data_IF_557192347103
#
_entry.id   IF_557192347103
#
_cell.length_a   1.000
_cell.length_b   1.000
_cell.length_c   1.000
_cell.angle_alpha   90.00
_cell.angle_beta   90.00
_cell.angle_gamma   90.00
#
_symmetry.space_group_name_H-M   'P 1'
#
loop_
_entity.id
_entity.type
_entity.pdbx_description
1 polymer ?
#
# COMPACT_ATOMS: atom_id res chain seq x y z
N UNK A 1 -12.43 22.84 8.63
CA UNK A 1 -12.47 21.69 7.96
C UNK A 1 -11.85 21.74 6.55
N UNK A 2 -10.31 21.14 6.28
CA UNK A 2 -9.73 20.87 5.43
C UNK A 2 -9.78 19.68 5.02
N UNK A 3 -10.29 19.49 3.32
CA UNK A 3 -10.15 18.21 2.81
C UNK A 3 -9.86 18.35 1.89
N UNK A 4 -8.77 17.30 1.35
CA UNK A 4 -7.76 17.25 0.29
C UNK A 4 -8.08 15.98 -0.58
N UNK A 5 -8.98 15.88 -1.29
CA UNK A 5 -8.85 14.14 -2.51
C UNK A 5 -7.88 14.55 -3.77
N UNK A 6 -7.38 13.08 -4.21
CA UNK A 6 -7.13 13.78 -5.72
C UNK A 6 -7.94 12.53 -6.41
N UNK A 7 -8.69 12.84 -7.04
CA UNK A 7 -9.27 11.98 -8.16
C UNK A 7 -8.69 11.82 -9.56
N UNK A 8 -7.66 11.83 -9.57
CA UNK A 8 -7.22 11.55 -11.01
C UNK A 8 -5.73 10.64 -10.01
N UNK A 9 -5.63 9.51 -10.98
CA UNK A 9 -4.34 8.11 -10.68
C UNK A 9 -3.20 8.69 -10.32
N UNK A 10 -2.82 10.38 -9.85
CA UNK A 10 -0.93 10.61 -9.83
C UNK A 10 -1.30 10.31 -8.15
N UNK A 11 0.47 10.46 -8.16
CA UNK A 11 0.55 9.52 -7.11
C UNK A 11 0.82 9.99 -5.43
N UNK A 12 0.12 11.35 -5.63
CA UNK A 12 0.46 11.95 -3.92
C UNK A 12 -0.33 13.07 -4.42
N UNK A 13 -1.02 13.23 -3.17
CA UNK A 13 -2.17 14.00 -2.16
C UNK A 13 -1.52 14.58 -0.96
N UNK A 14 -1.24 16.41 -0.78
CA UNK A 14 -0.98 16.83 0.23
C UNK A 14 -0.67 17.73 1.17
N UNK A 15 -0.31 18.51 2.12
CA UNK A 15 0.27 20.08 2.20
C UNK A 15 1.25 19.25 2.19
N UNK A 16 2.45 20.42 1.53
CA UNK A 16 3.81 20.96 1.55
C UNK A 16 4.47 22.39 1.60
N UNK A 17 5.05 22.19 2.46
CA UNK A 17 6.24 23.49 2.06
C UNK A 17 6.71 24.29 3.59
N UNK A 18 7.66 25.24 3.19
CA UNK A 18 8.20 25.66 4.61
C UNK A 18 7.05 27.07 4.93
N UNK A 19 7.33 27.66 6.44
CA UNK A 19 6.26 28.53 6.58
C UNK A 19 6.96 28.97 7.77
N UNK A 20 6.57 30.25 7.98
CA UNK A 20 7.06 30.67 9.75
C UNK A 20 6.39 29.91 10.70
N UNK A 21 4.72 29.94 10.28
CA UNK A 21 4.33 29.20 11.44
C UNK A 21 3.05 28.29 10.76
N UNK A 22 2.87 27.20 11.72
CA UNK A 22 2.10 25.87 11.39
C UNK A 22 1.38 26.27 12.03
N UNK A 23 0.21 25.82 12.08
CA UNK A 23 -1.12 25.95 13.46
C UNK A 23 -2.07 25.27 13.02
N UNK A 24 -2.65 24.59 13.53
CA UNK A 24 -3.81 23.67 13.43
C UNK A 24 -4.40 23.82 14.69
N UNK A 25 -5.33 24.37 14.80
CA UNK A 25 -6.54 24.63 16.18
C UNK A 25 -7.62 25.03 16.29
N UNK A 26 -8.56 25.27 17.24
CA UNK A 26 -9.80 25.39 17.24
C UNK A 26 -10.62 24.25 16.93
N UNK A 27 -10.53 23.08 17.21
CA UNK A 27 -10.90 22.02 16.90
C UNK A 27 -11.15 21.66 15.34
N UNK A 28 -9.93 22.13 14.87
CA UNK A 28 -9.67 21.89 12.95
C UNK A 28 -9.64 20.08 13.18
N UNK A 29 -10.34 20.14 11.78
CA UNK A 29 -9.82 18.80 10.79
C UNK A 29 -9.37 19.02 9.47
N UNK A 30 -8.15 18.24 9.68
CA UNK A 30 -7.63 18.20 8.44
C UNK A 30 -7.18 16.71 7.76
N UNK A 31 -7.87 16.52 6.66
CA UNK A 31 -8.11 14.72 5.82
C UNK A 31 -7.41 14.71 4.53
N UNK A 32 -6.38 14.13 4.57
CA UNK A 32 -5.72 13.83 3.18
C UNK A 32 -6.23 12.29 2.73
N UNK A 33 -6.25 12.36 1.25
CA UNK A 33 -6.83 11.22 0.74
C UNK A 33 -6.37 10.55 -0.31
N UNK A 34 -5.52 9.75 0.09
CA UNK A 34 -4.95 9.36 -1.83
C UNK A 34 -5.74 8.37 -2.34
N UNK A 35 -5.32 8.40 -3.86
CA UNK A 35 -6.68 7.61 -4.72
C UNK A 35 -6.04 6.45 -4.89
N UNK A 36 -6.91 5.27 -5.38
CA UNK A 36 -6.79 4.02 -5.52
C UNK A 36 -6.10 4.21 -6.75
N UNK A 37 -5.64 2.65 -7.08
CA UNK A 37 -4.79 2.07 -8.02
C UNK A 37 -5.84 2.20 -9.75
N UNK A 38 -5.16 1.97 -10.35
CA UNK A 38 -6.11 1.86 -11.53
C UNK A 38 -5.99 0.54 -12.37
N UNK A 39 -6.54 0.54 -13.81
CA UNK A 39 -6.88 -0.33 -14.66
C UNK A 39 -5.72 -0.41 -15.60
N UNK A 40 -4.36 0.66 -15.27
CA UNK A 40 -3.01 0.29 -16.26
C UNK A 40 -2.17 0.54 -15.43
N UNK A 41 -0.93 -0.17 -15.58
CA UNK A 41 0.10 -0.45 -15.53
C UNK A 41 1.08 0.46 -15.56
N UNK A 42 0.90 1.60 -15.22
CA UNK A 42 1.95 2.03 -14.22
C UNK A 42 1.30 2.95 -13.15
N UNK A 43 -0.19 3.29 -13.28
CA UNK A 43 -0.96 3.97 -12.23
C UNK A 43 -1.81 2.80 -11.39
N UNK A 44 -1.61 1.86 -11.30
CA UNK A 44 -2.02 0.48 -10.54
C UNK A 44 -1.66 0.54 -9.00
N UNK A 45 -0.90 1.41 -8.70
CA UNK A 45 -0.27 1.77 -7.53
C UNK A 45 -1.26 2.79 -6.94
N UNK A 46 -1.37 2.68 -5.62
CA UNK A 46 -2.25 3.62 -4.33
C UNK A 46 -1.70 4.71 -4.40
N UNK A 47 -2.17 5.95 -4.22
CA UNK A 47 -1.71 7.11 -4.25
C UNK A 47 -1.17 7.70 -2.83
N UNK A 48 -0.09 8.52 -2.45
CA UNK A 48 0.63 9.04 -1.24
C UNK A 48 -0.30 9.86 -0.51
N UNK A 49 -0.78 9.84 0.71
CA UNK A 49 -1.40 11.04 1.82
C UNK A 49 -0.45 11.51 2.29
N UNK A 50 -0.02 13.15 2.16
CA UNK A 50 1.32 13.28 2.96
C UNK A 50 0.91 14.71 3.23
N UNK A 51 1.35 14.60 4.66
CA UNK A 51 1.64 16.65 5.04
C UNK A 51 2.93 16.45 5.57
N UNK A 52 3.80 17.31 4.99
CA UNK A 52 5.07 17.55 5.11
C UNK A 52 5.32 19.39 4.69
N UNK A 53 5.65 19.69 6.32
CA UNK A 53 5.47 21.04 6.99
C UNK A 53 7.16 21.20 7.87
N UNK A 54 7.74 22.03 7.17
CA UNK A 54 9.21 22.84 7.59
C UNK A 54 8.40 24.45 8.26
N UNK A 55 8.34 24.62 9.37
CA UNK A 55 8.21 25.71 10.61
C UNK A 55 9.19 26.02 10.87
N UNK A 56 9.69 27.44 10.54
CA UNK A 56 10.65 28.00 10.71
C UNK A 56 10.40 28.45 12.71
N UNK A 57 9.25 29.43 12.54
CA UNK A 57 9.32 30.29 14.45
C UNK A 57 8.42 29.28 15.38
N UNK A 58 7.24 28.40 15.05
CA UNK A 58 6.02 27.96 15.45
C UNK A 58 5.49 26.71 14.32
N UNK A 59 5.50 25.55 15.48
CA UNK A 59 4.46 24.26 14.86
C UNK A 59 3.55 24.36 15.97
N UNK A 60 2.54 24.10 15.69
CA UNK A 60 0.97 24.10 16.84
C UNK A 60 0.04 23.40 16.46
N UNK A 61 -0.13 22.06 16.94
CA UNK A 61 -1.31 21.56 16.77
C UNK A 61 -2.32 21.39 18.18
N UNK A 62 -3.34 22.00 17.89
CA UNK A 62 -3.84 21.86 19.20
C UNK A 62 -4.97 21.59 19.07
N UNK A 63 -6.12 20.67 19.98
CA UNK A 63 -7.73 20.09 19.88
C UNK A 63 -7.91 19.62 18.77
N UNK A 64 -7.10 18.89 17.95
CA UNK A 64 -7.76 19.51 16.65
C UNK A 64 -7.16 17.61 16.06
N UNK A 65 -7.66 17.20 14.67
CA UNK A 65 -7.86 16.14 14.11
C UNK A 65 -6.63 16.03 12.57
N UNK A 66 -5.70 15.34 12.80
CA UNK A 66 -5.13 15.19 11.34
C UNK A 66 -5.13 13.64 10.86
N UNK A 67 -6.05 13.04 9.63
CA UNK A 67 -5.86 12.06 9.39
C UNK A 67 -5.77 12.27 7.86
N UNK A 68 -4.57 11.03 7.35
CA UNK A 68 -3.84 11.04 6.47
C UNK A 68 -3.91 9.62 6.17
N UNK A 69 -5.08 9.09 4.66
CA UNK A 69 -5.50 7.74 4.38
C UNK A 69 -4.41 7.31 3.05
N UNK A 70 -3.68 7.19 2.66
CA UNK A 70 -3.57 6.81 1.30
C UNK A 70 -4.33 5.48 0.71
N UNK A 71 -4.36 5.64 -0.65
CA UNK A 71 -5.04 4.79 -1.46
C UNK A 71 -4.20 3.31 -1.82
N UNK A 72 -5.34 2.58 -1.88
CA UNK A 72 -5.20 0.73 -2.20
C UNK A 72 -4.27 0.52 -3.37
N UNK A 73 -3.76 -0.69 -3.54
CA UNK A 73 -3.07 -1.10 -5.18
C UNK A 73 -4.35 -1.72 -5.46
N UNK A 74 -4.38 -1.95 -7.27
CA UNK A 74 -5.82 -2.28 -7.61
C UNK A 74 -5.11 -3.70 -7.32
N UNK A 75 -6.74 -4.51 -7.21
CA UNK A 75 -6.74 -5.76 -7.00
C UNK A 75 -7.59 -5.56 -8.48
N UNK A 76 -6.80 -6.73 -10.21
CA UNK A 76 -7.64 -6.72 -10.75
C UNK A 76 -8.14 -7.76 -11.06
N UNK A 77 -9.55 -8.02 -11.66
CA UNK A 77 -10.14 -9.45 -12.20
C UNK A 77 -9.96 -10.45 -12.94
N UNK A 78 -8.54 -9.88 -13.52
CA UNK A 78 -8.07 -11.05 -14.32
C UNK A 78 -6.54 -10.34 -15.27
N UNK A 79 -5.47 -11.59 -14.94
CA UNK A 79 -4.19 -10.88 -14.82
C UNK A 79 -4.05 -9.89 -16.30
N UNK A 80 -3.82 -9.03 -16.00
CA UNK A 80 -3.44 -7.70 -17.00
C UNK A 80 -2.78 -7.83 -18.46
N UNK A 81 -1.51 -8.80 -17.93
CA UNK A 81 -0.79 -9.17 -18.97
C UNK A 81 -0.01 -9.87 -18.81
N UNK A 82 0.75 -10.36 -20.02
CA UNK A 82 1.70 -12.31 -20.16
C UNK A 82 2.75 -11.60 -20.05
N UNK A 83 3.49 -10.15 -19.97
CA UNK A 83 4.28 -9.91 -19.73
C UNK A 83 4.88 -9.82 -18.50
N UNK A 84 6.29 -9.25 -18.14
CA UNK A 84 7.02 -9.41 -16.84
C UNK A 84 5.71 -7.62 -16.27
N UNK A 85 5.89 -8.69 -14.81
CA UNK A 85 5.19 -7.21 -13.81
C UNK A 85 6.26 -6.62 -12.72
N UNK A 86 6.38 -5.19 -12.49
CA UNK A 86 7.39 -4.83 -11.61
C UNK A 86 7.34 -3.63 -11.19
N UNK A 87 8.50 -3.70 -10.44
CA UNK A 87 8.30 -1.81 -9.49
C UNK A 87 7.48 -2.03 -8.45
N UNK A 88 6.36 -0.83 -8.49
CA UNK A 88 5.39 -0.70 -7.07
C UNK A 88 4.03 -1.49 -8.08
N UNK A 89 3.85 -1.70 -8.74
CA UNK A 89 2.91 -2.19 -9.51
C UNK A 89 1.89 -2.83 -8.80
N UNK A 90 0.03 -2.50 -8.55
CA UNK A 90 -0.52 -2.92 -7.58
C UNK A 90 0.00 -2.25 -5.40
N UNK A 91 0.82 -1.53 -5.60
CA UNK A 91 1.46 -1.13 -4.37
C UNK A 91 0.36 -0.43 -3.44
N UNK A 92 0.13 -0.21 -2.45
CA UNK A 92 -0.54 0.42 -1.55
C UNK A 92 0.33 2.28 -1.68
N UNK A 93 -0.46 3.10 -0.96
CA UNK A 93 0.01 4.09 -1.29
C UNK A 93 0.21 4.51 -0.06
N UNK A 94 1.56 5.77 0.33
CA UNK A 94 2.55 5.92 1.51
C UNK A 94 1.55 6.99 2.47
N UNK A 95 1.24 6.73 3.78
CA UNK A 95 0.59 7.86 4.20
C UNK A 95 1.90 8.64 5.43
N UNK A 96 2.43 9.75 5.09
CA UNK A 96 3.43 10.43 5.21
C UNK A 96 3.04 12.07 6.00
N UNK A 97 3.56 11.48 7.82
CA UNK A 97 3.37 13.22 8.38
C UNK A 97 4.97 13.39 8.41
N UNK A 98 5.23 14.47 8.08
CA UNK A 98 6.96 15.08 8.37
C UNK A 98 6.78 16.67 8.73
N UNK A 99 6.83 16.85 9.94
CA UNK A 99 6.83 17.99 10.76
C UNK A 99 7.83 18.55 10.89
N UNK A 100 8.51 19.55 11.13
CA UNK A 100 10.03 19.88 11.14
C UNK A 100 9.50 21.13 11.75
N UNK A 101 10.87 21.41 12.95
CA UNK A 101 10.56 23.34 13.17
C UNK A 101 12.44 23.35 13.41
N UNK A 102 12.63 24.89 12.50
CA UNK A 102 13.83 25.17 12.67
C UNK A 102 14.60 25.92 12.77
N UNK A 103 13.77 26.60 13.72
CA UNK A 103 14.73 28.00 14.95
C UNK A 103 15.27 27.29 15.71
N UNK A 104 16.32 28.28 16.43
CA UNK A 104 16.98 27.27 17.89
C UNK A 104 15.51 27.70 18.87
N UNK A 105 14.92 28.41 18.73
CA UNK A 105 13.94 28.20 20.27
C UNK A 105 12.64 28.39 20.52
N UNK A 106 12.14 27.66 19.21
CA UNK A 106 10.67 27.78 18.63
C UNK A 106 10.60 26.43 19.58
N UNK A 107 9.07 26.16 19.89
CA UNK A 107 8.80 25.17 20.95
C UNK A 107 7.35 24.32 19.59
N UNK A 108 7.59 23.09 19.24
CA UNK A 108 6.71 22.30 18.63
C UNK A 108 5.47 21.66 19.53
N UNK A 109 4.28 22.30 19.63
CA UNK A 109 3.46 21.84 20.59
C UNK A 109 2.39 21.07 19.64
N UNK A 110 2.04 19.77 20.53
CA UNK A 110 0.77 18.96 20.14
C UNK A 110 -0.15 18.89 21.43
N UNK A 111 -1.17 18.78 21.31
CA UNK A 111 -1.94 18.64 22.41
C UNK A 111 -3.19 18.99 22.18
N UNK A 112 -4.03 17.92 22.85
CA UNK A 112 -5.44 17.23 22.89
C UNK A 112 -5.75 16.82 21.47
N UNK A 113 -4.83 16.16 21.14
CA UNK A 113 -4.98 16.03 19.35
C UNK A 113 -5.04 14.54 18.87
N UNK A 114 -5.61 14.36 17.63
CA UNK A 114 -5.66 13.07 17.12
C UNK A 114 -4.88 13.27 16.32
N UNK A 115 -4.31 11.99 15.74
CA UNK A 115 -3.31 12.00 14.69
C UNK A 115 -3.42 10.57 13.74
N UNK A 116 -4.04 10.15 13.11
CA UNK A 116 -4.12 8.75 12.29
C UNK A 116 -3.34 9.13 10.91
N UNK A 117 -2.77 7.87 10.98
CA UNK A 117 -1.72 7.69 9.51
C UNK A 117 -2.42 6.03 8.81
N UNK A 118 -2.92 5.97 8.25
CA UNK A 118 -3.25 4.86 7.66
C UNK A 118 -2.61 4.79 5.81
N UNK A 119 -2.17 3.52 6.06
CA UNK A 119 -0.77 3.75 4.60
C UNK A 119 -2.34 3.04 3.63
N UNK A 120 -1.46 2.64 2.29
CA UNK A 120 -3.11 2.07 1.56
C UNK A 120 -2.43 -0.03 1.00
N UNK A 121 -3.26 -0.61 1.50
CA UNK A 121 -3.11 -1.85 0.98
C UNK A 121 -2.52 -2.37 -0.71
N UNK A 122 -2.18 -3.19 -0.49
CA UNK A 122 -1.26 -4.06 -1.84
C UNK A 122 -2.81 -4.50 -2.32
N UNK A 123 -3.18 -4.74 -3.65
CA UNK A 123 -4.02 -4.94 -4.97
C UNK A 123 -3.75 -6.62 -4.62
N UNK A 124 -4.64 -7.28 -4.40
CA UNK A 124 -4.98 -8.99 -5.00
C UNK A 124 -4.49 -9.26 -6.21
N UNK A 125 -3.69 -10.12 -6.36
CA UNK A 125 -4.21 -10.97 -7.78
C UNK A 125 -5.08 -11.97 -8.10
N UNK A 126 -5.73 -11.64 -9.29
CA UNK A 126 -7.06 -12.24 -9.66
C UNK A 126 -6.81 -14.16 -9.72
N UNK A 127 -7.88 -15.07 -9.23
CA UNK A 127 -7.78 -16.55 -9.30
C UNK A 127 -7.60 -16.96 -10.74
N UNK A 128 -7.36 -17.74 -11.42
CA UNK A 128 -7.22 -18.59 -12.05
C UNK A 128 -8.54 -19.10 -12.64
N UNK A 129 -8.48 -18.65 -13.89
CA UNK A 129 -9.67 -18.78 -15.02
C UNK A 129 -10.17 -20.65 -15.19
N UNK A 130 -11.46 -20.95 -15.52
CA UNK A 130 -11.99 -22.11 -15.65
C UNK A 130 -11.42 -22.19 -16.97
N UNK A 131 -10.90 -23.47 -17.47
CA UNK A 131 -10.63 -23.43 -18.89
C UNK A 131 -11.69 -23.09 -20.08
N UNK A 132 -10.93 -23.01 -21.13
CA UNK A 132 -12.40 -22.04 -21.84
C UNK A 132 -12.94 -23.40 -22.90
N UNK A 133 -12.28 -24.35 -22.86
CA UNK A 133 -12.86 -25.12 -23.32
C UNK A 133 -12.16 -27.05 -22.84
N UNK A 134 -12.80 -28.17 -23.18
CA UNK A 134 -12.20 -29.26 -22.56
C UNK A 134 -11.27 -29.96 -22.82
N UNK A 135 -9.72 -29.82 -24.72
CA UNK A 135 -9.09 -29.66 -24.10
C UNK A 135 -7.85 -28.62 -23.70
N UNK A 136 -8.15 -27.53 -22.80
CA UNK A 136 -7.49 -26.73 -23.04
C UNK A 136 -7.03 -26.91 -21.36
N UNK A 137 -6.07 -26.86 -20.75
CA UNK A 137 -5.13 -26.27 -19.58
C UNK A 137 -6.21 -25.37 -18.61
N UNK A 138 -6.40 -25.09 -17.43
CA UNK A 138 -6.84 -24.08 -16.50
C UNK A 138 -6.01 -23.03 -16.83
N UNK A 139 -6.09 -21.70 -16.50
CA UNK A 139 -5.44 -20.65 -16.43
C UNK A 139 -4.62 -20.58 -14.76
N UNK A 140 -3.59 -20.47 -15.06
CA UNK A 140 -3.12 -19.75 -13.94
C UNK A 140 -3.54 -18.47 -13.23
N UNK A 141 -3.77 -17.84 -11.83
CA UNK A 141 -3.96 -16.80 -11.16
C UNK A 141 -2.64 -15.79 -10.87
N UNK A 142 -2.61 -14.73 -10.87
CA UNK A 142 -1.39 -13.83 -10.88
C UNK A 142 -1.79 -12.61 -11.68
N UNK A 143 -0.91 -11.78 -11.15
CA UNK A 143 -0.94 -10.73 -12.19
C UNK A 143 -0.32 -10.49 -13.52
N UNK A 144 0.26 -11.49 -13.62
CA UNK A 144 0.31 -11.60 -15.23
C UNK A 144 0.21 -13.11 -15.34
N UNK A 145 0.18 -13.56 -16.84
CA UNK A 145 0.69 -14.79 -17.24
C UNK A 145 1.75 -15.38 -17.91
N UNK A 146 2.50 -16.04 -16.78
CA UNK A 146 3.62 -16.59 -17.06
C UNK A 146 4.80 -15.24 -17.22
N UNK A 147 4.70 -14.32 -16.85
CA UNK A 147 5.70 -12.90 -16.48
C UNK A 147 6.34 -13.18 -15.65
N UNK A 148 7.51 -12.56 -15.44
CA UNK A 148 8.41 -12.54 -14.08
C UNK A 148 7.46 -11.29 -12.96
N UNK A 149 7.46 -11.41 -11.62
CA UNK A 149 7.02 -10.73 -11.01
C UNK A 149 7.71 -10.06 -9.93
N UNK A 150 8.61 -8.43 -9.87
CA UNK A 150 10.01 -8.09 -9.50
C UNK A 150 9.37 -7.06 -8.69
N UNK A 151 10.25 -6.60 -7.69
CA UNK A 151 9.72 -5.14 -6.54
C UNK A 151 9.26 -5.56 -5.74
N UNK A 152 8.53 -4.41 -5.33
CA UNK A 152 7.27 -4.18 -4.11
C UNK A 152 5.93 -4.47 -4.59
N UNK A 153 5.62 -5.26 -5.97
CA UNK A 153 4.32 -5.55 -6.39
C UNK A 153 3.70 -5.90 -4.94
N UNK A 154 2.15 -5.72 -5.38
CA UNK A 154 1.12 -6.05 -4.44
C UNK A 154 1.43 -5.62 -2.87
N UNK A 155 2.79 -4.52 -2.69
CA UNK A 155 3.08 -4.41 -1.28
C UNK A 155 1.94 -3.45 -0.85
N UNK A 156 1.38 -3.51 0.47
CA UNK A 156 1.16 -2.36 1.77
C UNK A 156 1.92 -1.11 1.63
N UNK A 157 1.13 -0.03 1.68
CA UNK A 157 2.32 1.19 1.96
C UNK A 157 2.93 1.48 3.41
N UNK A 158 3.75 2.24 3.42
CA UNK A 158 4.08 2.62 4.54
C UNK A 158 3.40 3.93 5.31
N UNK A 159 3.14 3.23 6.71
CA UNK A 159 2.85 4.70 7.60
C UNK A 159 4.11 5.22 8.38
N UNK A 160 4.46 6.78 8.17
CA UNK A 160 5.03 7.16 8.61
C UNK A 160 4.63 9.15 9.04
N UNK A 161 5.15 8.62 10.75
CA UNK A 161 4.96 10.26 11.51
C UNK A 161 6.93 10.23 11.45
N UNK A 162 7.34 12.01 11.09
CA UNK A 162 8.77 12.32 11.93
C UNK A 162 7.90 13.49 12.38
N UNK A 163 8.49 13.53 13.62
CA UNK A 163 8.35 14.94 14.65
C UNK A 163 9.37 15.43 14.84
N UNK A 164 10.27 16.61 14.14
CA UNK A 164 11.62 17.34 14.84
C UNK A 164 11.60 18.68 15.04
N UNK A 165 12.17 18.93 16.23
CA UNK A 165 11.79 20.04 16.66
C UNK A 165 13.13 20.02 18.47
N UNK A 166 13.28 20.87 18.44
CA UNK A 166 14.63 21.43 19.42
C UNK A 166 13.82 21.10 20.56
N UNK A 167 12.70 21.78 21.25
CA UNK A 167 11.78 21.60 22.05
C UNK A 167 10.32 21.24 21.78
N UNK A 168 9.90 19.96 22.12
CA UNK A 168 8.45 19.61 21.57
C UNK A 168 8.01 19.01 23.13
N UNK A 169 6.88 19.50 22.88
CA UNK A 169 5.73 18.94 23.89
C UNK A 169 4.39 18.30 23.66
N UNK A 170 4.44 17.33 23.86
CA UNK A 170 3.58 16.74 23.09
C UNK A 170 2.12 16.22 24.10
N UNK A 171 1.23 16.81 24.57
CA UNK A 171 0.14 16.28 25.85
C UNK A 171 -1.50 16.07 24.99
N UNK A 172 -2.23 14.75 25.82
CA UNK A 172 -2.93 13.87 25.04
C UNK A 172 -3.04 14.13 23.95
N UNK A 173 -1.94 12.83 23.52
CA UNK A 173 -1.97 12.83 21.85
C UNK A 173 -2.36 11.36 21.91
N UNK A 174 -3.65 11.48 20.62
CA UNK A 174 -3.11 10.10 20.38
C UNK A 174 -2.61 9.81 18.95
N UNK A 175 -2.37 8.80 19.05
CA UNK A 175 -0.89 8.84 17.66
C UNK A 175 -1.39 7.33 17.26
N UNK A 176 -1.83 7.28 16.03
CA UNK A 176 -2.17 5.66 15.37
C UNK A 176 -1.62 5.65 14.17
N UNK A 177 -0.59 4.75 13.84
CA UNK A 177 -0.10 4.58 12.64
C UNK A 177 -0.32 3.07 12.34
N UNK A 178 -0.83 2.88 11.25
CA UNK A 178 -1.10 1.72 10.01
C UNK A 178 -0.56 1.80 9.24
N UNK A 179 0.47 0.38 8.98
CA UNK A 179 0.97 0.25 7.84
C UNK A 179 -0.09 -0.88 6.88
N UNK A 180 0.10 -0.55 5.15
CA UNK A 180 -0.53 -1.61 4.88
C UNK A 180 -0.83 -2.72 4.76
N UNK A 181 -1.61 -3.53 4.12
CA UNK A 181 -1.62 -4.92 4.43
C UNK A 181 -0.89 -5.09 2.91
N UNK A 182 -0.68 -6.66 2.66
CA UNK A 182 0.52 -6.87 1.02
C UNK A 182 -0.77 -7.59 0.84
N UNK A 183 -0.87 -7.19 -0.67
CA UNK A 183 -2.13 -8.06 -1.67
C UNK A 183 -1.59 -9.97 -1.64
N UNK A 184 -3.05 -10.45 -1.84
CA UNK A 184 -2.68 -11.69 -1.45
C UNK A 184 -2.55 -12.04 -3.41
N UNK A 185 -1.94 -13.39 -3.62
CA UNK A 185 -1.55 -14.39 -4.77
C UNK A 185 -2.87 -14.79 -5.05
N UNK A 186 -3.05 -15.19 -6.41
CA UNK A 186 -4.49 -15.94 -7.09
C UNK A 186 -4.15 -16.95 -7.12
N UNK A 187 -5.34 -18.28 -6.78
CA UNK A 187 -5.31 -19.23 -6.58
C UNK A 187 -5.42 -19.37 -8.18
N UNK A 188 -4.89 -21.07 -8.37
CA UNK A 188 -4.69 -21.52 -9.90
C UNK A 188 -6.54 -21.89 -10.49
N UNK A 189 -6.56 -22.02 -11.44
CA UNK A 189 -7.84 -22.11 -12.47
C UNK A 189 -7.30 -23.99 -11.94
N UNK A 190 -9.04 -24.73 -12.27
CA UNK A 190 -9.71 -25.63 -11.85
C UNK A 190 -8.95 -26.73 -13.16
N UNK A 191 -8.97 -27.87 -13.18
CA UNK A 191 -8.96 -29.24 -14.53
C UNK A 191 -10.08 -29.17 -15.77
N UNK A 192 -10.02 -28.88 -16.72
CA UNK A 192 -10.89 -29.25 -17.29
C UNK A 192 -11.21 -30.92 -17.14
N UNK A 193 -12.82 -31.39 -17.49
CA UNK A 193 -12.97 -32.18 -16.97
C UNK A 193 -12.70 -33.62 -17.48
N UNK A 194 -11.31 -33.50 -18.39
CA UNK A 194 -11.07 -34.98 -19.25
C UNK A 194 -9.45 -34.83 -18.42
N UNK A 195 -9.33 -36.48 -18.82
CA UNK A 195 -8.06 -37.21 -18.10
C UNK A 195 -6.96 -36.52 -18.58
N UNK A 196 -6.20 -35.22 -19.40
CA UNK A 196 -5.33 -34.90 -19.98
C UNK A 196 -5.01 -33.54 -20.10
N UNK A 197 -5.88 -32.31 -19.26
CA UNK A 197 -5.64 -31.62 -19.45
C UNK A 197 -5.69 -30.75 -17.74
N UNK A 198 -3.66 -30.19 -17.34
CA UNK A 198 -3.60 -29.60 -16.17
C UNK A 198 -4.51 -28.37 -15.43
N UNK A 199 -4.49 -28.38 -14.64
CA UNK A 199 -4.77 -27.25 -13.61
C UNK A 199 -3.55 -26.14 -13.92
N UNK A 200 -4.12 -24.45 -13.77
CA UNK A 200 -2.99 -23.36 -14.15
C UNK A 200 -2.71 -23.60 -12.73
N UNK A 201 -1.10 -23.08 -12.41
CA UNK A 201 -0.95 -22.44 -11.38
C UNK A 201 -0.96 -21.07 -10.44
N UNK A 202 -1.35 -21.05 -9.39
CA UNK A 202 -1.83 -20.03 -8.69
C UNK A 202 -0.26 -19.08 -8.02
N UNK A 203 -0.14 -18.12 -7.68
CA UNK A 203 0.49 -17.51 -7.52
C UNK A 203 0.63 -15.70 -7.51
N UNK A 204 1.83 -15.04 -7.08
CA UNK A 204 1.43 -13.60 -8.44
C UNK A 204 2.07 -13.64 -9.79
N UNK A 205 2.53 -14.64 -10.05
CA UNK A 205 2.59 -15.11 -11.59
C UNK A 205 2.43 -16.54 -11.96
N UNK A 206 1.08 -16.43 -12.38
CA UNK A 206 0.49 -17.78 -12.93
C UNK A 206 0.87 -18.28 -13.74
N UNK A 207 0.86 -19.33 -14.06
CA UNK A 207 1.33 -20.56 -15.59
C UNK A 207 -0.02 -20.93 -15.72
N UNK A 208 -0.16 -21.04 -17.11
CA UNK A 208 -1.35 -22.11 -18.09
C UNK A 208 -0.76 -23.71 -17.78
N UNK A 209 -2.51 -24.76 -17.58
CA UNK A 209 -1.71 -25.94 -17.45
C UNK A 209 -1.66 -26.31 -18.52
N UNK A 210 -1.06 -27.60 -18.43
CA UNK A 210 -0.81 -28.50 -19.75
C UNK A 210 -2.12 -28.50 -20.78
N UNK A 211 -1.86 -28.50 -21.87
CA UNK A 211 -3.19 -28.85 -22.60
C UNK A 211 -3.56 -30.23 -23.21
N UNK A 212 -4.34 -30.80 -23.63
CA UNK A 212 -4.45 -32.00 -23.79
C UNK A 212 -4.23 -32.58 -25.00
N UNK A 213 -3.79 -31.08 -26.06
CA UNK A 213 -2.87 -31.59 -27.25
C UNK A 213 -1.38 -31.35 -27.18
N UNK A 214 -1.29 -32.12 -27.93
CA UNK A 214 0.71 -32.56 -28.01
C UNK A 214 1.32 -31.19 -28.55
N UNK A 215 0.73 -30.26 -29.10
CA UNK A 215 0.96 -28.83 -30.03
C UNK A 215 1.11 -27.84 -29.04
N UNK A 216 0.73 -27.71 -27.83
CA UNK A 216 -0.31 -27.03 -27.36
C UNK A 216 1.11 -26.51 -25.83
N UNK A 217 2.18 -26.64 -25.49
CA UNK A 217 2.84 -26.18 -24.61
C UNK A 217 2.33 -25.61 -23.26
N UNK A 218 2.02 -26.21 -22.14
CA UNK A 218 2.15 -25.51 -20.61
C UNK A 218 2.83 -24.20 -20.69
N UNK A 219 2.17 -22.98 -20.19
CA UNK A 219 3.15 -21.68 -19.87
C UNK A 219 3.22 -21.80 -18.53
N UNK A 220 4.73 -22.37 -18.25
CA UNK A 220 5.33 -22.13 -16.90
C UNK A 220 4.94 -20.80 -16.00
N UNK A 221 4.80 -20.40 -14.39
CA UNK A 221 4.59 -19.78 -14.11
C UNK A 221 5.99 -18.50 -14.18
N UNK A 222 5.81 -17.41 -14.16
CA UNK A 222 7.27 -17.05 -14.05
C UNK A 222 7.93 -16.59 -12.50
N UNK A 223 9.21 -15.96 -12.66
CA UNK A 223 10.31 -16.32 -11.60
C UNK A 223 9.26 -14.45 -10.68
N UNK A 224 9.07 -15.26 -9.41
CA UNK A 224 8.59 -13.97 -8.33
C UNK A 224 9.69 -13.94 -7.24
N UNK A 225 10.10 -12.46 -7.17
CA UNK A 225 11.50 -12.20 -6.23
C UNK A 225 11.14 -10.28 -5.85
N UNK A 226 11.82 -10.51 -4.95
CA UNK A 226 11.62 -8.80 -4.21
C UNK A 226 10.55 -9.37 -3.44
N UNK A 227 9.91 -7.83 -3.05
CA UNK A 227 9.25 -7.50 -1.96
C UNK A 227 7.04 -8.27 -2.38
N UNK A 228 7.41 -9.10 -2.86
CA UNK A 228 5.89 -8.96 -3.72
C UNK A 228 4.81 -9.62 -2.34
N UNK A 229 3.68 -8.79 -2.11
CA UNK A 229 3.03 -9.27 -0.96
C UNK A 229 3.39 -8.71 0.16
N UNK A 230 4.57 -8.10 0.19
CA UNK A 230 4.43 -7.56 1.69
C UNK A 230 3.60 -6.82 2.17
N UNK A 231 3.87 -6.82 3.76
CA UNK A 231 2.94 -5.53 4.44
C UNK A 231 3.89 -4.50 4.78
N UNK A 232 3.37 -3.26 4.65
CA UNK A 232 3.78 -1.74 4.89
C UNK A 232 4.65 -1.82 6.29
N UNK A 233 5.04 -1.11 6.49
CA UNK A 233 5.76 -1.02 7.65
C UNK A 233 4.93 0.19 8.66
N UNK A 234 5.15 0.26 9.60
CA UNK A 234 4.51 1.53 10.71
C UNK A 234 5.62 2.13 11.51
N UNK A 235 6.30 3.82 11.72
CA UNK A 235 7.44 3.85 11.86
C UNK A 235 6.91 5.60 12.60
N UNK A 236 7.27 5.88 14.06
CA UNK A 236 7.15 7.28 14.36
C UNK A 236 8.97 7.71 14.70
N UNK A 237 9.20 8.56 14.13
CA UNK A 237 10.44 9.06 14.65
C UNK A 237 10.43 10.30 15.11
N UNK A 238 10.85 11.23 16.16
CA UNK A 238 10.48 11.68 17.29
C UNK A 238 11.82 12.19 17.71
N UNK A 239 12.87 13.68 17.13
CA UNK A 239 14.01 13.70 17.12
C UNK A 239 13.87 15.25 17.67
N UNK A 240 14.73 16.03 19.31
CA UNK A 240 14.91 16.43 19.61
C UNK A 240 15.28 16.57 21.09
N UNK A 241 16.45 17.86 21.56
CA UNK A 241 16.95 18.47 22.26
C UNK A 241 16.16 17.79 23.68
N UNK A 242 14.82 18.22 23.47
CA UNK A 242 14.00 18.23 25.06
C UNK A 242 12.83 17.93 24.18
N UNK A 243 11.71 16.49 24.85
CA UNK A 243 10.92 15.84 24.17
C UNK A 243 10.28 15.50 25.68
N UNK A 244 8.80 16.75 25.65
CA UNK A 244 8.15 16.29 26.86
C UNK A 244 6.85 15.28 26.14
N UNK A 245 6.40 13.71 26.24
CA UNK A 245 5.92 13.12 25.93
C UNK A 245 4.71 13.16 27.49
N UNK A 246 3.61 13.10 26.96
CA UNK A 246 2.43 12.80 27.48
C UNK A 246 1.36 12.49 26.88
N UNK A 247 0.89 11.04 26.47
CA UNK A 247 0.28 10.26 25.51
C UNK A 247 -0.75 10.10 25.88
N UNK A 248 -2.00 10.22 25.36
CA UNK A 248 -3.35 9.02 25.88
C UNK A 248 -3.29 7.75 25.17
N UNK A 249 -2.85 7.63 24.02
CA UNK A 249 -2.48 6.62 23.09
C UNK A 249 -1.50 6.66 21.94
N UNK A 250 -0.87 5.84 21.64
CA UNK A 250 0.49 5.02 21.06
C UNK A 250 -0.11 4.20 20.18
N UNK A 251 -0.32 3.86 19.42
CA UNK A 251 -0.74 2.81 18.44
C UNK A 251 0.22 2.78 17.10
N UNK A 252 1.33 2.20 16.33
CA UNK A 252 1.65 1.65 15.86
C UNK A 252 1.66 -0.04 15.37
N UNK A 253 1.20 0.09 14.40
CA UNK A 253 0.91 -1.44 13.57
C UNK A 253 1.35 -1.35 12.03
N UNK A 254 2.71 -2.41 12.35
CA UNK A 254 3.02 -2.73 10.72
C UNK A 254 1.87 -3.51 10.20
N UNK A 255 1.58 -3.49 8.90
CA UNK A 255 1.00 -4.26 7.99
C UNK A 255 0.79 -5.88 7.56
N UNK A 256 0.09 -6.83 7.54
CA UNK A 256 0.32 -8.47 7.74
C UNK A 256 0.94 -8.44 6.13
N UNK A 257 1.75 -9.04 5.76
CA UNK A 257 2.01 -9.99 4.57
C UNK A 257 1.06 -10.55 3.77
N UNK A 258 0.56 -10.43 2.35
CA UNK A 258 -0.45 -11.44 1.30
C UNK A 258 -0.21 -12.80 2.02
N UNK A 259 -1.33 -13.76 1.38
CA UNK A 259 -1.02 -15.19 1.65
C UNK A 259 -0.65 -15.45 0.04
N UNK A 260 0.04 -16.74 -0.20
CA UNK A 260 0.37 -17.50 -1.01
C UNK A 260 -1.02 -17.63 -1.85
N UNK A 261 -1.15 -17.96 -3.00
CA UNK A 261 -1.63 -18.89 -3.82
C UNK A 261 -1.86 -20.40 -3.91
N UNK A 262 -2.58 -21.00 -4.15
CA UNK A 262 -3.11 -22.43 -4.09
C UNK A 262 -2.37 -22.66 -5.65
N UNK A 263 -2.05 -23.96 -5.49
CA UNK A 263 -1.70 -24.70 -7.01
C UNK A 263 -3.46 -25.50 -6.98
N UNK A 264 -3.05 -24.87 -8.90
CA UNK A 264 -4.27 -25.72 -9.41
C UNK A 264 -4.38 -27.46 -9.59
N UNK A 265 -5.31 -27.87 -9.59
CA UNK A 265 -5.44 -29.29 -9.68
C UNK A 265 -4.85 -29.76 -10.63
N UNK A 266 -4.59 -31.02 -10.34
CA UNK A 266 -3.85 -32.09 -11.28
C UNK A 266 -5.02 -33.15 -11.44
N UNK A 267 -5.17 -33.42 -13.20
CA UNK A 267 -6.36 -34.18 -13.23
C UNK A 267 -6.01 -35.79 -12.55
N UNK A 268 -6.17 -36.67 -11.95
CA UNK A 268 -5.65 -38.05 -11.63
C UNK A 268 -6.76 -39.08 -12.33
#
# INVERSE_FOLDING_TARGET
>A
MITLENHTYSSRVGIFGECDRFIVAQRSVIDVRGSDGAYDVPTSRGGDAVIQVEARVTLRIEGSIINLTAGSGLSPPEPLTSGDVGSDAFAGGDAILDLVVTDPDPLMTIKNAEISLTAGDGGDAPDGLPPPGPDTGGRGGGFTRGGNVTGSVASGGEAKATLDGRFMDLRNVQLVLNGGRGGHAGDGGPTASGDRAGGGGGGYSGGDGAHAVPDLPAVPGGRVGGMVGYGGDAFLLTNGEVVNISLSLMDVTAGPGGDAGRGGDAAG
#
